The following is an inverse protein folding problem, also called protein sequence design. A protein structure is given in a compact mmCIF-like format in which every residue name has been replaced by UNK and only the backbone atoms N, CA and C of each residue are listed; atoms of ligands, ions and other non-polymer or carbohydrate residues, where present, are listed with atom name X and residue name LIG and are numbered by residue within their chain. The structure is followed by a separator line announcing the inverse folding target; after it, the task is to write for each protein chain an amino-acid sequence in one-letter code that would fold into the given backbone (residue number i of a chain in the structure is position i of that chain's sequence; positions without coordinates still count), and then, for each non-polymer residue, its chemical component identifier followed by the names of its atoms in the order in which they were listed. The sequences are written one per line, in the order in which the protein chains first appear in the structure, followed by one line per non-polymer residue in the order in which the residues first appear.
data_IF_796898142685
#
_entry.id   IF_796898142685
#
_cell.length_a   1.000
_cell.length_b   1.000
_cell.length_c   1.000
_cell.angle_alpha   90.00
_cell.angle_beta   90.00
_cell.angle_gamma   90.00
#
_symmetry.space_group_name_H-M   'P 1'
#
loop_
_entity.id
_entity.type
_entity.pdbx_description
1 polymer ?
#
# COMPACT_ATOMS: atom_id res chain seq x y z
N UNK A 1 24.55 -10.84 8.72
CA UNK A 1 25.79 -10.42 8.50
C UNK A 1 26.21 -11.75 8.12
N UNK A 2 27.10 -12.70 9.05
CA UNK A 2 27.91 -13.95 8.55
C UNK A 2 27.15 -14.74 7.58
N UNK A 3 25.49 -15.34 8.21
CA UNK A 3 25.15 -16.22 7.19
C UNK A 3 24.01 -15.65 5.90
N UNK A 4 24.11 -14.44 5.95
CA UNK A 4 23.12 -13.45 4.93
C UNK A 4 24.30 -13.23 3.16
N UNK A 5 25.30 -13.58 3.73
CA UNK A 5 26.03 -13.90 2.11
C UNK A 5 26.66 -14.75 1.85
N UNK A 6 27.01 -15.67 3.17
CA UNK A 6 27.78 -17.09 2.47
C UNK A 6 28.97 -16.95 2.41
N UNK A 7 29.46 -16.26 3.63
CA UNK A 7 30.75 -15.78 4.13
C UNK A 7 31.13 -17.17 5.24
N UNK A 8 32.17 -17.90 4.86
CA UNK A 8 32.70 -18.35 5.87
C UNK A 8 33.27 -18.04 7.20
N UNK A 9 33.32 -18.30 8.28
CA UNK A 9 33.88 -18.06 9.68
C UNK A 9 35.37 -17.14 9.22
N UNK A 10 36.27 -17.67 8.67
CA UNK A 10 37.45 -17.42 8.25
C UNK A 10 37.20 -16.06 7.24
N UNK A 11 36.48 -16.04 6.25
CA UNK A 11 36.34 -14.75 5.31
C UNK A 11 35.61 -13.85 6.57
N UNK A 12 34.93 -13.76 6.92
CA UNK A 12 34.06 -12.73 7.86
C UNK A 12 35.27 -12.08 8.51
N UNK A 13 36.37 -13.31 9.37
CA UNK A 13 37.21 -12.34 10.41
C UNK A 13 38.45 -12.15 9.65
N UNK A 14 38.68 -12.10 8.50
CA UNK A 14 39.99 -11.80 7.96
C UNK A 14 39.17 -10.50 6.81
N UNK A 15 38.11 -10.31 6.45
CA UNK A 15 37.23 -9.25 6.07
C UNK A 15 38.55 -7.96 6.13
N UNK A 16 38.37 -7.09 4.70
CA UNK A 16 39.01 -5.50 5.32
C UNK A 16 38.28 -5.14 5.87
N UNK A 17 38.61 -4.18 6.84
CA UNK A 17 37.69 -3.52 7.54
C UNK A 17 36.87 -2.28 7.05
N UNK A 18 37.19 -1.39 6.11
CA UNK A 18 36.27 -0.73 5.03
C UNK A 18 35.45 -1.20 4.52
N UNK A 19 35.69 -2.76 3.35
CA UNK A 19 34.64 -3.45 3.48
C UNK A 19 33.66 -3.57 4.18
N UNK A 20 33.97 -4.50 5.54
CA UNK A 20 32.91 -4.63 6.22
C UNK A 20 31.98 -3.64 6.73
N UNK A 21 32.48 -2.24 6.84
CA UNK A 21 31.65 -0.90 6.71
C UNK A 21 30.74 -1.16 5.92
N UNK A 22 30.99 -1.34 4.60
CA UNK A 22 30.35 -0.61 3.57
C UNK A 22 29.45 -1.49 3.32
N UNK A 23 29.61 -2.93 3.69
CA UNK A 23 28.92 -4.17 3.95
C UNK A 23 27.54 -3.90 4.95
N UNK A 24 27.44 -3.66 6.03
CA UNK A 24 27.03 -3.31 7.35
C UNK A 24 26.29 -1.71 6.58
N UNK A 25 26.93 -0.91 6.38
CA UNK A 25 25.93 0.43 5.35
C UNK A 25 25.12 -0.48 4.72
N UNK A 26 25.25 -1.28 4.01
CA UNK A 26 24.50 -1.89 3.16
C UNK A 26 23.60 -2.70 3.18
N UNK A 27 23.78 -3.09 4.46
CA UNK A 27 22.85 -4.19 5.21
C UNK A 27 21.61 -3.28 5.71
N UNK A 28 21.89 -2.38 6.45
CA UNK A 28 21.31 -1.26 7.17
C UNK A 28 20.38 -0.31 6.44
N UNK A 29 20.83 -0.24 5.40
CA UNK A 29 20.53 1.56 4.63
C UNK A 29 20.41 1.37 2.95
N UNK A 30 20.99 0.23 2.74
CA UNK A 30 20.61 -0.21 1.28
C UNK A 30 19.57 -0.97 0.54
N UNK A 31 20.21 -2.56 1.35
CA UNK A 31 19.82 -3.47 1.04
C UNK A 31 17.90 -3.37 1.31
N UNK A 32 17.33 -3.65 0.53
CA UNK A 32 15.65 -3.51 0.35
C UNK A 32 15.30 -4.54 1.52
N UNK A 33 15.74 -4.47 2.40
CA UNK A 33 14.96 -5.53 3.86
C UNK A 33 14.63 -5.06 5.05
N UNK A 34 13.62 -6.05 5.56
CA UNK A 34 12.70 -5.56 6.20
C UNK A 34 11.31 -5.37 5.90
N UNK A 35 10.31 -5.46 6.93
CA UNK A 35 8.75 -5.61 7.08
C UNK A 35 8.39 -5.35 5.99
N UNK A 36 8.11 -3.94 5.78
CA UNK A 36 7.61 -2.61 4.89
C UNK A 36 7.62 -3.72 3.68
N UNK A 37 9.50 -3.81 2.92
CA UNK A 37 10.15 -4.48 1.69
C UNK A 37 9.29 -5.65 1.59
N UNK A 38 8.97 -6.98 2.48
CA UNK A 38 8.76 -8.27 2.20
C UNK A 38 7.09 -8.32 2.30
N UNK A 39 6.26 -6.61 2.57
CA UNK A 39 5.00 -6.66 2.27
C UNK A 39 4.97 -6.18 1.24
N UNK A 40 5.49 -5.39 0.57
CA UNK A 40 5.52 -4.79 -0.40
C UNK A 40 5.62 -5.98 -1.69
N UNK A 41 6.94 -7.10 -1.57
CA UNK A 41 6.77 -8.00 -2.66
C UNK A 41 5.40 -8.82 -2.18
N UNK A 42 5.64 -9.56 -1.08
CA UNK A 42 3.98 -10.07 -1.27
C UNK A 42 2.67 -9.58 -1.61
N UNK A 43 2.67 -8.25 -0.90
CA UNK A 43 1.45 -7.18 -1.92
C UNK A 43 1.28 -7.47 -3.29
N UNK A 44 2.44 -7.29 -3.78
CA UNK A 44 2.83 -6.93 -5.50
C UNK A 44 2.14 -8.89 -5.95
N UNK A 45 3.24 -9.31 -5.22
CA UNK A 45 2.73 -10.77 -5.75
C UNK A 45 1.24 -11.29 -6.03
N UNK A 46 0.67 -10.92 -4.75
CA UNK A 46 -0.91 -11.27 -4.08
C UNK A 46 -1.84 -10.86 -6.21
N UNK A 47 -1.79 -9.50 -6.11
CA UNK A 47 -1.99 -8.14 -6.43
C UNK A 47 -1.74 -8.91 -8.28
N UNK A 48 -0.46 -8.95 -8.73
CA UNK A 48 -0.20 -10.27 -9.94
C UNK A 48 -1.05 -11.08 -9.90
N UNK A 49 -1.13 -12.00 -9.03
CA UNK A 49 -1.98 -13.33 -9.24
C UNK A 49 -3.07 -12.97 -9.34
N UNK A 50 -4.13 -11.59 -8.86
CA UNK A 50 -5.70 -11.36 -8.66
C UNK A 50 -5.59 -10.73 -10.33
N UNK A 51 -4.66 -10.23 -10.91
CA UNK A 51 -5.05 -9.70 -12.03
C UNK A 51 -4.73 -10.41 -13.14
N UNK A 52 -3.91 -11.51 -13.20
CA UNK A 52 -3.75 -12.72 -13.79
C UNK A 52 -4.58 -13.39 -13.99
N UNK A 53 -6.18 -13.47 -12.88
CA UNK A 53 -6.83 -14.40 -12.77
C UNK A 53 -7.70 -14.63 -13.94
N UNK A 54 -8.02 -15.38 -14.91
CA UNK A 54 -9.27 -15.38 -15.82
C UNK A 54 -10.16 -15.80 -15.31
N UNK A 55 -10.51 -15.68 -14.37
CA UNK A 55 -12.22 -15.98 -13.44
C UNK A 55 -12.39 -14.93 -12.95
N UNK A 56 -11.53 -13.93 -12.75
CA UNK A 56 -12.18 -12.64 -12.59
C UNK A 56 -12.72 -11.43 -13.87
N UNK A 57 -13.87 -10.52 -13.25
CA UNK A 57 -14.43 -9.85 -14.16
C UNK A 57 -13.59 -8.80 -14.26
N UNK A 58 -13.12 -8.22 -16.17
CA UNK A 58 -12.61 -6.78 -16.21
C UNK A 58 -13.17 -5.31 -15.34
N UNK A 59 -13.84 -5.45 -15.08
CA UNK A 59 -14.25 -4.24 -13.69
C UNK A 59 -14.01 -4.55 -12.33
N UNK A 60 -13.46 -5.91 -12.21
CA UNK A 60 -13.35 -6.24 -10.47
C UNK A 60 -11.69 -5.73 -10.65
N UNK A 61 -10.89 -6.48 -11.90
CA UNK A 61 -9.37 -6.47 -12.44
C UNK A 61 -9.24 -4.82 -12.04
N UNK A 62 -9.80 -3.92 -12.82
CA UNK A 62 -9.64 -2.45 -13.03
C UNK A 62 -10.22 -1.63 -11.45
N UNK A 63 -10.83 -2.43 -10.44
CA UNK A 63 -10.59 -1.68 -8.99
C UNK A 63 -9.49 -1.97 -7.73
N UNK A 64 -8.98 -3.40 -8.81
CA UNK A 64 -7.77 -3.56 -7.51
C UNK A 64 -6.67 -3.15 -7.72
N UNK A 65 -6.03 -2.78 -6.45
CA UNK A 65 -5.26 -2.08 -6.01
C UNK A 65 -4.36 -2.96 -5.29
N UNK A 66 -2.70 -2.88 -5.10
CA UNK A 66 -1.72 -3.14 -4.10
C UNK A 66 -1.83 -3.10 -2.88
N UNK A 67 -2.01 -1.90 -2.00
CA UNK A 67 -2.64 -1.91 -0.84
C UNK A 67 -4.08 -2.61 -0.05
N UNK A 68 -4.78 -3.29 -1.52
CA UNK A 68 -5.55 -3.85 -1.22
C UNK A 68 -4.98 -5.60 -0.50
N UNK A 69 -3.79 -5.51 -0.78
CA UNK A 69 -3.11 -7.14 -0.12
C UNK A 69 -2.00 -6.33 0.66
N UNK A 70 -2.30 -5.05 1.11
CA UNK A 70 -1.37 -4.71 2.21
C UNK A 70 -2.18 -5.31 3.99
N UNK A 71 -1.79 -6.60 4.03
CA UNK A 71 -2.58 -6.77 5.36
C UNK A 71 -2.43 -6.69 6.49
N UNK A 72 -0.81 -5.91 6.40
CA UNK A 72 -0.60 -5.51 7.76
C UNK A 72 -0.40 -4.23 8.15
N UNK A 73 -1.08 -3.52 6.88
CA UNK A 73 -1.27 -1.95 6.72
C UNK A 73 -0.07 -1.15 6.75
N UNK A 74 1.29 -1.97 6.29
CA UNK A 74 2.73 -1.65 6.56
C UNK A 74 3.21 -0.54 5.18
N UNK A 75 2.51 -0.42 4.45
CA UNK A 75 2.93 0.23 3.08
C UNK A 75 2.24 1.10 3.22
N UNK A 76 0.78 1.35 3.41
CA UNK A 76 0.38 2.45 3.65
C UNK A 76 0.55 3.96 4.28
N UNK A 77 2.02 3.83 4.98
CA UNK A 77 2.87 5.10 5.90
C UNK A 77 2.23 5.71 6.48
N UNK A 78 1.07 5.76 6.75
CA UNK A 78 -0.21 5.76 8.17
C UNK A 78 1.01 4.98 9.13
N UNK A 79 1.95 5.86 9.66
CA UNK A 79 2.22 5.09 11.36
C UNK A 79 1.29 5.18 12.12
N UNK A 80 -0.04 4.58 12.05
CA UNK A 80 -1.34 4.75 12.96
C UNK A 80 -0.98 3.94 13.84
N UNK A 81 -1.23 3.74 15.21
CA UNK A 81 -1.84 2.51 16.11
C UNK A 81 -2.77 1.91 15.49
N UNK A 82 -3.38 1.14 15.95
CA UNK A 82 -4.75 0.59 15.41
C UNK A 82 -6.11 0.86 15.93
N UNK A 83 -5.73 2.08 17.11
CA UNK A 83 -6.74 2.89 17.74
C UNK A 83 -6.86 3.94 16.59
N UNK A 84 -5.99 5.18 16.11
CA UNK A 84 -5.79 5.92 15.05
C UNK A 84 -6.63 5.58 13.83
N UNK A 85 -6.07 4.38 13.15
CA UNK A 85 -6.69 3.88 12.42
C UNK A 85 -8.26 3.63 12.41
N UNK A 86 -8.91 2.87 13.08
CA UNK A 86 -10.10 2.77 13.56
C UNK A 86 -10.75 4.41 13.54
N UNK A 87 -9.87 5.09 13.99
CA UNK A 87 -10.98 6.50 13.90
C UNK A 87 -10.67 7.28 12.75
N UNK A 88 -9.85 6.85 11.74
CA UNK A 88 -9.78 7.73 10.53
C UNK A 88 -10.21 6.67 9.30
N UNK A 89 -10.82 5.63 9.93
CA UNK A 89 -11.61 4.96 9.26
C UNK A 89 -13.14 5.54 9.16
N UNK A 90 -13.58 5.64 10.26
CA UNK A 90 -15.01 6.34 10.81
C UNK A 90 -14.68 7.89 10.29
N UNK A 91 -13.74 8.20 10.41
CA UNK A 91 -13.72 10.01 9.08
C UNK A 91 -14.08 9.92 8.01
N UNK A 92 -13.47 8.68 7.39
CA UNK A 92 -13.53 8.53 5.65
C UNK A 92 -15.15 8.24 5.74
N UNK A 93 -16.17 7.07 6.63
CA UNK A 93 -17.02 7.14 6.10
C UNK A 93 -17.88 8.06 6.45
N UNK A 94 -17.60 9.16 7.30
CA UNK A 94 -18.70 10.21 7.49
C UNK A 94 -18.70 11.27 6.34
N UNK A 95 -17.13 11.16 5.75
CA UNK A 95 -16.69 12.24 4.20
C UNK A 95 -17.56 11.34 3.09
N UNK A 96 -17.61 10.58 3.69
CA UNK A 96 -18.11 10.04 1.92
C UNK A 96 -19.61 10.15 2.34
N UNK A 97 -20.38 9.79 3.65
CA UNK A 97 -21.70 10.00 3.63
C UNK A 97 -21.88 11.30 3.24
N UNK A 98 -21.14 12.51 3.89
CA UNK A 98 -21.11 14.11 3.61
C UNK A 98 -21.42 14.31 1.95
N UNK A 99 -20.41 13.68 0.94
CA UNK A 99 -20.07 13.82 -0.14
C UNK A 99 -21.55 13.47 -0.65
N UNK A 100 -21.59 11.89 -0.83
CA UNK A 100 -22.47 11.54 -1.36
C UNK A 100 -24.17 12.46 -0.83
N UNK A 101 -24.24 13.06 0.30
CA UNK A 101 -25.67 13.50 0.12
C UNK A 101 -25.23 15.27 -0.44
N UNK A 102 -23.97 15.57 -0.49
CA UNK A 102 -23.38 16.92 -1.07
C UNK A 102 -24.00 16.73 -3.12
N UNK A 103 -23.67 15.69 -3.66
CA UNK A 103 -23.74 15.21 -4.98
C UNK A 103 -25.00 14.78 -5.38
N UNK A 104 -25.86 14.39 -4.77
CA UNK A 104 -27.47 14.18 -4.39
C UNK A 104 -28.19 15.68 -4.45
N UNK A 105 -27.98 15.98 -3.58
CA UNK A 105 -28.41 17.56 -3.83
C UNK A 105 -27.93 18.32 -4.69
N UNK A 106 -26.81 18.39 -5.50
CA UNK A 106 -26.45 19.33 -6.61
C UNK A 106 -27.37 18.59 -7.75
N UNK A 107 -27.67 17.24 -8.11
CA UNK A 107 -28.37 16.82 -8.91
C UNK A 107 -29.55 17.02 -8.76
N UNK A 108 -30.69 17.02 -7.94
CA UNK A 108 -31.83 17.58 -7.36
C UNK A 108 -32.04 18.94 -7.81
N UNK A 109 -30.66 19.87 -7.14
CA UNK A 109 -30.79 21.10 -8.39
C UNK A 109 -30.83 21.22 -9.68
N UNK A 110 -29.98 20.19 -10.28
CA UNK A 110 -29.76 20.51 -11.81
C UNK A 110 -31.00 19.45 -12.07
N UNK A 111 -31.91 19.19 -11.86
CA UNK A 111 -32.69 18.78 -12.10
C UNK A 111 -34.36 19.69 -12.25
N UNK A 112 -34.51 20.26 -10.83
CA UNK A 112 -35.19 21.21 -10.56
C UNK A 112 -34.90 22.28 -11.46
N UNK A 113 -33.38 22.98 -11.80
CA UNK A 113 -33.92 24.53 -12.94
C UNK A 113 -34.00 23.69 -14.08
N UNK A 114 -33.63 22.27 -14.24
CA UNK A 114 -33.41 21.92 -16.11
C UNK A 114 -34.52 21.43 -16.21
N UNK A 115 -35.97 22.02 -15.49
CA UNK A 115 -36.99 21.71 -15.93
C UNK A 115 -38.17 23.28 -16.42
N UNK A 116 -37.32 24.25 -16.11
CA UNK A 116 -37.76 25.78 -16.57
C UNK A 116 -37.80 26.13 -18.61
N UNK A 117 -36.84 24.87 -19.36
CA UNK A 117 -36.98 25.26 -20.52
C UNK A 117 -38.15 25.07 -21.14
N UNK A 118 -39.05 24.51 -21.11
CA UNK A 118 -40.32 24.62 -21.67
C UNK A 118 -41.35 26.20 -22.18
N UNK A 119 -40.23 26.53 -23.24
CA UNK A 119 -41.12 28.02 -23.96
C UNK A 119 -40.72 27.33 -25.30
#
# INVERSE_FOLDING_TARGET
MVNKRGLSPDEFNNLDPDVLEALMVYDAYIEPSGTKIDMLFHAHRCYSEAISNPNLTESFRKGLKITDFDFLQIIDGENLTTKERHERYLEKIKEKQTNDITSLGEQIKKIALGKNNGK
#
